data_IF_985564661889
#
_entry.id   IF_985564661889
#
_cell.length_a   1.000
_cell.length_b   1.000
_cell.length_c   1.000
_cell.angle_alpha   90.00
_cell.angle_beta   90.00
_cell.angle_gamma   90.00
#
_symmetry.space_group_name_H-M   'P 1'
#
loop_
_entity.id
_entity.type
_entity.pdbx_description
1 polymer ?
#
# COMPACT_ATOMS: atom_id res chain seq x y z
N UNK A 1 -16.95 -1.63 7.10
CA UNK A 1 -15.07 -2.11 6.77
C UNK A 1 -14.72 -2.51 7.65
N UNK A 2 -13.77 -3.50 7.97
CA UNK A 2 -12.77 -4.25 9.24
C UNK A 2 -11.52 -3.27 8.81
N UNK A 3 -11.13 -2.43 10.35
CA UNK A 3 -10.29 -1.81 10.37
C UNK A 3 -8.73 -2.54 10.51
N UNK A 4 -7.96 -1.64 10.07
CA UNK A 4 -6.59 -2.16 9.02
C UNK A 4 -5.98 -2.43 10.30
N UNK A 5 -4.99 -3.40 10.98
CA UNK A 5 -4.56 -3.70 12.14
C UNK A 5 -2.76 -2.84 11.27
N UNK A 6 -1.95 -2.73 12.62
CA UNK A 6 -0.40 -2.22 11.71
C UNK A 6 -0.29 -3.04 11.04
N UNK A 7 0.06 -4.80 11.18
CA UNK A 7 0.44 -5.59 10.82
C UNK A 7 -0.01 -5.84 9.06
N UNK A 8 -1.64 -5.50 8.45
CA UNK A 8 -1.89 -5.29 7.25
C UNK A 8 -1.46 -4.18 7.07
N UNK A 9 -0.96 -2.69 7.38
CA UNK A 9 -0.79 -2.20 7.07
C UNK A 9 0.74 -1.94 6.73
N UNK A 10 1.81 -2.33 7.46
CA UNK A 10 3.42 -3.42 7.19
C UNK A 10 3.05 -4.07 5.52
N UNK A 11 2.62 -4.82 5.94
CA UNK A 11 2.30 -5.80 5.00
C UNK A 11 2.10 -5.41 3.50
N UNK A 12 1.10 -4.23 3.08
CA UNK A 12 0.14 -3.79 2.03
C UNK A 12 1.26 -2.53 1.69
N UNK A 13 2.22 -1.84 2.65
CA UNK A 13 2.87 -1.16 2.34
C UNK A 13 4.38 -1.45 2.13
N UNK A 14 4.87 -2.51 2.31
CA UNK A 14 5.27 -3.56 1.83
C UNK A 14 5.75 -3.90 0.44
N UNK A 15 4.46 -4.36 -0.02
CA UNK A 15 4.43 -4.53 -1.20
C UNK A 15 4.57 -3.54 -2.12
N UNK A 16 3.67 -2.35 -1.97
CA UNK A 16 3.82 -1.08 -2.76
C UNK A 16 5.21 -0.40 -3.06
N UNK A 17 5.66 0.01 -1.83
CA UNK A 17 7.42 0.36 -1.49
C UNK A 17 8.23 -0.58 -1.58
N UNK A 18 8.37 -1.83 -1.38
CA UNK A 18 9.68 -2.47 -0.48
C UNK A 18 9.41 -2.57 0.77
N UNK A 19 10.08 -3.58 1.32
CA UNK A 19 10.92 -3.78 3.22
C UNK A 19 11.04 -2.47 3.31
N UNK A 20 12.11 -1.71 3.29
CA UNK A 20 12.08 -0.47 4.13
C UNK A 20 11.92 0.82 3.21
N UNK A 21 12.19 1.88 4.07
CA UNK A 21 11.48 2.94 3.63
C UNK A 21 10.10 3.40 3.21
N UNK A 22 9.12 2.21 3.13
CA UNK A 22 7.62 2.20 3.57
C UNK A 22 7.34 3.80 3.74
N UNK A 23 7.20 3.57 5.23
CA UNK A 23 6.80 4.81 6.06
C UNK A 23 6.96 5.97 5.71
N UNK A 24 7.86 6.31 5.08
CA UNK A 24 8.30 7.99 4.22
C UNK A 24 8.05 7.98 3.28
N UNK A 25 7.88 6.73 2.46
CA UNK A 25 7.02 6.89 1.23
C UNK A 25 5.55 7.31 1.02
N UNK A 26 5.16 6.52 2.08
CA UNK A 26 3.59 6.59 2.41
C UNK A 26 3.08 7.73 3.01
N UNK A 27 4.19 8.50 3.86
CA UNK A 27 3.76 9.64 4.74
C UNK A 27 4.13 10.66 3.31
N UNK A 28 4.99 10.17 2.34
CA UNK A 28 4.91 11.33 1.24
C UNK A 28 3.17 11.27 0.32
N UNK A 29 3.09 10.29 0.01
CA UNK A 29 1.96 9.95 -0.74
C UNK A 29 0.62 10.30 0.15
N UNK A 30 0.40 10.08 1.51
CA UNK A 30 -0.83 10.61 2.07
C UNK A 30 -1.01 12.27 2.24
N UNK A 31 0.33 12.96 2.34
CA UNK A 31 0.62 14.34 2.96
C UNK A 31 0.45 14.74 4.42
N UNK A 32 1.16 13.78 5.13
CA UNK A 32 1.39 13.22 6.36
C UNK A 32 2.53 12.97 6.93
N UNK A 33 2.64 13.81 8.18
CA UNK A 33 4.05 14.04 9.07
C UNK A 33 4.48 12.38 8.91
N UNK A 34 5.41 11.84 8.72
CA UNK A 34 6.31 10.99 8.58
C UNK A 34 6.39 10.16 10.41
N UNK A 35 6.10 10.59 11.59
CA UNK A 35 5.74 10.75 12.73
C UNK A 35 4.45 9.65 12.93
N UNK A 36 3.28 10.18 12.28
CA UNK A 36 2.24 9.94 12.13
C UNK A 36 1.99 8.63 11.98
N UNK A 37 2.95 8.29 10.52
CA UNK A 37 2.78 6.88 9.95
C UNK A 37 3.72 5.85 10.90
N UNK A 38 4.55 6.39 11.68
CA UNK A 38 5.63 5.56 12.33
C UNK A 38 4.54 5.16 13.71
N UNK A 39 3.38 6.10 13.98
CA UNK A 39 2.89 5.58 15.47
C UNK A 39 1.71 4.61 15.05
N UNK A 40 1.24 4.45 13.74
CA UNK A 40 0.37 3.58 13.05
C UNK A 40 1.25 1.86 12.97
N UNK A 41 2.15 2.29 12.27
CA UNK A 41 3.04 1.26 12.28
C UNK A 41 3.33 0.54 13.62
N UNK A 42 3.32 1.12 14.58
CA UNK A 42 3.92 0.95 15.87
C UNK A 42 2.49 0.06 16.35
N UNK A 43 1.31 0.16 15.63
CA UNK A 43 -0.04 0.18 16.75
C UNK A 43 -0.46 1.37 17.73
N UNK A 44 0.95 2.16 17.62
CA UNK A 44 0.31 3.30 19.10
C UNK A 44 -0.48 4.00 18.51
N UNK A 45 -1.46 3.93 17.83
CA UNK A 45 -2.37 4.96 17.08
C UNK A 45 -2.97 3.74 16.17
N UNK A 46 -4.96 4.06 16.28
CA UNK A 46 -5.11 3.06 14.90
C UNK A 46 -4.79 3.81 13.64
N UNK A 47 -4.77 3.19 12.23
CA UNK A 47 -5.23 3.78 11.46
C UNK A 47 -6.53 4.02 11.03
N UNK A 48 -6.87 5.45 10.85
CA UNK A 48 -7.79 6.23 10.38
C UNK A 48 -8.57 5.26 9.17
N UNK A 49 -9.63 5.20 8.82
CA UNK A 49 -10.85 4.52 8.29
C UNK A 49 -10.43 5.30 6.77
N UNK A 50 -9.98 6.35 6.41
CA UNK A 50 -10.26 6.92 5.47
C UNK A 50 -9.04 6.30 4.70
N UNK A 51 -7.66 6.46 5.58
CA UNK A 51 -6.48 6.09 5.29
C UNK A 51 -6.16 4.04 5.02
N UNK A 52 -7.25 3.64 5.61
CA UNK A 52 -6.92 2.01 4.84
C UNK A 52 -8.03 2.21 4.14
N UNK A 53 -8.74 2.27 3.73
CA UNK A 53 -9.16 2.27 2.45
C UNK A 53 -8.41 3.21 1.35
N UNK A 54 -7.70 4.20 1.53
CA UNK A 54 -6.54 4.52 0.45
C UNK A 54 -5.78 3.55 0.44
N UNK A 55 -5.30 2.83 1.17
CA UNK A 55 -3.82 1.78 0.99
C UNK A 55 -4.64 0.79 0.95
N UNK A 56 -5.62 0.63 0.90
CA UNK A 56 -6.45 -0.82 -0.23
C UNK A 56 -6.78 -0.35 -1.33
N UNK A 57 -6.67 0.41 -1.93
CA UNK A 57 -7.21 1.25 -2.97
C UNK A 57 -5.81 1.29 -4.11
N UNK A 58 -4.35 1.36 -3.29
CA UNK A 58 -3.58 1.55 -3.62
C UNK A 58 -3.04 0.33 -4.05
N UNK A 59 -3.22 -0.72 -3.44
CA UNK A 59 -3.01 -2.12 -3.24
C UNK A 59 -3.75 -2.86 -4.60
N UNK A 60 -4.69 -2.36 -4.89
CA UNK A 60 -5.65 -3.36 -6.01
C UNK A 60 -5.32 -2.61 -7.23
N UNK A 61 -4.76 -0.92 -6.98
CA UNK A 61 -4.59 -0.56 -8.85
C UNK A 61 -3.05 -0.96 -9.13
N UNK A 62 -2.14 -1.36 -8.01
CA UNK A 62 -1.01 -1.97 -8.40
C UNK A 62 -0.72 -3.23 -8.80
N UNK A 63 -2.44 -4.03 -8.18
CA UNK A 63 -2.48 -5.34 -8.71
C UNK A 63 -3.08 -5.43 -10.14
N UNK A 64 -4.16 -4.48 -10.76
CA UNK A 64 -4.43 -4.09 -11.52
C UNK A 64 -3.74 -4.15 -12.77
N UNK A 65 -2.51 -2.53 -12.34
CA UNK A 65 -1.97 -2.44 -13.25
C UNK A 65 -0.65 -3.74 -14.13
N UNK A 66 -0.72 -4.63 -12.84
CA UNK A 66 0.66 -6.04 -13.21
C UNK A 66 0.19 -6.74 -14.10
N UNK A 67 -1.47 -6.93 -13.46
CA UNK A 67 -2.04 -7.74 -14.31
C UNK A 67 -2.47 -6.95 -16.26
N UNK A 68 -2.40 -6.46 -15.82
CA UNK A 68 -2.53 -5.62 -17.49
C UNK A 68 -1.00 -5.81 -18.23
N UNK A 69 0.04 -5.57 -17.75
CA UNK A 69 1.35 -6.12 -17.89
C UNK A 69 1.56 -7.66 -18.35
N UNK A 70 1.32 -8.16 -17.44
CA UNK A 70 1.28 -9.95 -18.00
C UNK A 70 0.10 -10.05 -19.10
N UNK A 71 -1.10 -9.42 -19.04
CA UNK A 71 -1.99 -9.51 -20.39
C UNK A 71 -1.50 -9.04 -21.98
N UNK A 72 -0.14 -8.47 -21.57
CA UNK A 72 0.58 -7.74 -23.15
C UNK A 72 1.04 -8.65 -23.15
N UNK A 73 2.14 -9.14 -22.17
CA UNK A 73 2.83 -10.23 -22.64
C UNK A 73 2.45 -11.89 -23.13
N UNK A 74 1.34 -12.43 -22.45
CA UNK A 74 0.25 -12.97 -23.15
C UNK A 74 -0.06 -12.79 -24.56
N UNK A 75 -0.53 -11.72 -25.49
CA UNK A 75 -0.54 -11.12 -26.50
C UNK A 75 0.35 -10.78 -27.34
N UNK A 76 1.75 -10.98 -26.80
CA UNK A 76 2.75 -10.98 -27.72
C UNK A 76 3.41 -12.45 -27.70
N UNK A 77 3.14 -13.31 -27.06
CA UNK A 77 3.62 -14.91 -27.30
C UNK A 77 3.06 -15.61 -27.74
N UNK A 78 1.55 -15.03 -28.87
CA UNK A 78 0.77 -15.59 -29.96
C UNK A 78 1.42 -15.56 -31.54
N UNK A 79 2.45 -15.30 -31.19
CA UNK A 79 3.01 -15.25 -32.94
C UNK A 79 4.29 -16.08 -33.18
#
# INVERSE_FOLDING_TARGET
>A
MRPMSAEELRRHCARLYGAHRWQTALARELGVNDRTVRRWAAGASPVPQSVALCVRLMVFLDELSWLGEWRKLLDEEEF
#
